data_IF_557837257948
#
_entry.id   IF_557837257948
#
_cell.length_a   1.000
_cell.length_b   1.000
_cell.length_c   1.000
_cell.angle_alpha   90.00
_cell.angle_beta   90.00
_cell.angle_gamma   90.00
#
_symmetry.space_group_name_H-M   'P 1'
#
loop_
_entity.id
_entity.type
_entity.pdbx_description
1 polymer ?
#
# COMPACT_ATOMS: atom_id res chain seq x y z
N UNK A 1 5.00 -43.19 23.10
CA UNK A 1 4.26 -42.50 22.54
C UNK A 1 4.73 -41.31 21.88
N UNK A 2 5.05 -41.00 20.84
CA UNK A 2 5.29 -39.73 20.08
C UNK A 2 4.31 -38.48 20.15
N UNK A 3 4.52 -37.72 20.49
CA UNK A 3 3.48 -35.74 20.62
C UNK A 3 4.12 -35.91 19.12
N UNK A 4 2.59 -35.56 18.15
CA UNK A 4 2.81 -35.20 17.09
C UNK A 4 2.59 -33.62 17.20
N UNK A 5 3.42 -32.35 17.62
CA UNK A 5 3.12 -31.68 17.51
C UNK A 5 2.50 -31.10 16.44
N UNK A 6 1.60 -31.04 16.21
CA UNK A 6 0.95 -30.20 15.04
C UNK A 6 0.91 -28.38 14.95
N UNK A 7 1.98 -28.36 14.18
CA UNK A 7 2.33 -26.62 13.88
C UNK A 7 0.81 -26.45 13.09
N UNK A 8 -0.09 -25.45 14.16
CA UNK A 8 -0.96 -25.44 12.70
C UNK A 8 -0.45 -23.59 12.31
N UNK A 9 0.09 -23.83 11.31
CA UNK A 9 0.12 -22.68 10.44
C UNK A 9 -0.96 -21.85 9.85
N UNK A 10 -1.48 -21.36 10.55
CA UNK A 10 -2.61 -20.50 10.35
C UNK A 10 -2.15 -19.68 9.08
N UNK A 11 -2.05 -19.96 8.49
CA UNK A 11 -1.79 -18.82 6.93
C UNK A 11 -3.07 -18.30 6.77
N UNK A 12 -3.54 -16.79 7.50
CA UNK A 12 -4.80 -16.13 7.87
C UNK A 12 -4.50 -15.83 6.11
N UNK A 13 -5.14 -17.00 4.86
CA UNK A 13 -5.61 -16.56 3.83
C UNK A 13 -6.10 -15.06 3.70
N UNK A 14 -4.96 -14.61 3.04
CA UNK A 14 -5.13 -12.74 2.70
C UNK A 14 -6.39 -13.14 1.32
N UNK A 15 -8.25 -13.10 1.75
CA UNK A 15 -8.75 -13.04 0.73
C UNK A 15 -8.27 -11.88 -0.07
N UNK A 16 -7.50 -11.58 -1.29
CA UNK A 16 -7.30 -11.31 -2.29
C UNK A 16 -8.58 -11.38 -2.89
N UNK A 17 -9.47 -9.98 -2.24
CA UNK A 17 -10.43 -9.60 -3.27
C UNK A 17 -9.29 -9.14 -4.45
N UNK A 18 -9.33 -9.85 -5.70
CA UNK A 18 -8.92 -9.19 -7.10
C UNK A 18 -10.84 -8.52 -7.55
N UNK A 19 -10.35 -7.27 -7.38
CA UNK A 19 -11.67 -6.66 -7.81
C UNK A 19 -10.99 -6.03 -8.67
N UNK A 20 -11.05 -7.70 -10.15
CA UNK A 20 -10.54 -7.09 -11.18
C UNK A 20 -10.83 -5.65 -11.86
N UNK A 21 -10.12 -4.43 -11.83
CA UNK A 21 -9.67 -3.68 -12.94
C UNK A 21 -8.59 -4.22 -13.72
N UNK A 22 -9.26 -5.52 -14.75
CA UNK A 22 -8.30 -5.57 -15.64
C UNK A 22 -9.10 -5.01 -16.70
N UNK A 23 -8.46 -3.27 -17.04
CA UNK A 23 -8.13 -3.06 -17.92
C UNK A 23 -7.35 -4.26 -19.14
N UNK A 24 -8.21 -4.60 -19.99
CA UNK A 24 -6.87 -5.61 -21.01
C UNK A 24 -7.03 -4.13 -22.04
N UNK A 25 -6.47 -3.88 -22.24
CA UNK A 25 -5.87 -2.11 -23.37
C UNK A 25 -4.17 -2.81 -23.71
N UNK A 26 -4.39 -4.13 -24.45
CA UNK A 26 -3.53 -4.19 -25.22
C UNK A 26 -3.60 -3.33 -26.81
N UNK A 27 -3.13 -2.50 -26.65
CA UNK A 27 -3.16 -1.48 -27.88
C UNK A 27 -1.60 -0.78 -28.27
N UNK A 28 -1.12 -0.83 -28.76
CA UNK A 28 0.54 -0.77 -28.95
C UNK A 28 0.88 0.76 -28.81
N UNK A 29 2.44 0.72 -29.34
CA UNK A 29 3.06 1.93 -28.88
C UNK A 29 2.66 3.55 -29.50
N UNK A 30 1.52 4.15 -29.44
CA UNK A 30 1.40 5.64 -29.29
C UNK A 30 0.34 6.32 -28.34
N UNK A 31 1.42 7.34 -27.61
CA UNK A 31 0.76 8.65 -27.77
C UNK A 31 0.56 9.05 -26.27
N UNK A 32 1.34 9.87 -25.62
CA UNK A 32 1.21 10.87 -25.08
C UNK A 32 1.11 10.70 -23.59
N UNK A 33 2.15 9.95 -23.00
CA UNK A 33 2.25 9.67 -21.30
C UNK A 33 2.02 11.11 -20.91
N UNK A 34 0.34 11.10 -20.13
CA UNK A 34 -0.04 11.88 -19.33
C UNK A 34 0.48 10.47 -17.73
N UNK A 35 0.81 11.14 -16.83
CA UNK A 35 0.89 11.17 -15.51
C UNK A 35 -0.62 10.58 -14.82
N UNK A 36 -1.14 9.66 -15.27
CA UNK A 36 -2.58 9.79 -14.68
C UNK A 36 -2.53 9.66 -13.37
N UNK A 37 -2.30 10.38 -12.45
CA UNK A 37 -2.83 10.47 -11.06
C UNK A 37 -3.66 10.18 -10.70
N UNK A 38 -4.62 9.29 -10.75
CA UNK A 38 -5.76 8.83 -10.97
C UNK A 38 -5.49 7.22 -10.70
N UNK A 39 -4.73 6.62 -11.74
CA UNK A 39 -3.95 5.43 -11.30
C UNK A 39 -2.59 5.42 -10.32
N UNK A 40 -2.43 6.70 -10.38
CA UNK A 40 -1.52 6.67 -8.94
C UNK A 40 -2.23 6.40 -7.59
N UNK A 41 -3.28 7.75 -7.55
CA UNK A 41 -4.02 7.46 -6.24
C UNK A 41 -5.11 6.12 -6.14
N UNK A 42 -5.25 5.32 -7.18
CA UNK A 42 -6.47 3.92 -7.61
C UNK A 42 -4.59 3.24 -6.97
N UNK A 43 -4.00 2.99 -6.96
CA UNK A 43 -2.98 2.50 -7.02
C UNK A 43 -2.10 2.76 -5.45
N UNK A 44 -2.32 3.47 -4.82
CA UNK A 44 -1.58 3.73 -3.06
C UNK A 44 -2.65 3.80 -2.64
N UNK A 45 -4.25 3.89 -2.87
CA UNK A 45 -5.22 3.38 -2.18
C UNK A 45 -5.60 1.93 -2.42
N UNK A 46 -4.74 1.33 -3.00
CA UNK A 46 -4.98 -0.11 -3.35
C UNK A 46 -4.00 -0.86 -2.17
N UNK A 47 -2.83 0.16 -2.11
CA UNK A 47 -1.59 -0.42 -1.53
C UNK A 47 -1.92 -0.52 -0.38
N UNK A 48 -2.84 0.38 0.07
CA UNK A 48 -3.04 0.58 1.52
C UNK A 48 -4.37 -0.57 1.80
N UNK A 49 -4.94 -0.83 1.08
CA UNK A 49 -5.81 -1.89 1.21
C UNK A 49 -4.92 -3.63 1.72
N UNK A 50 -3.99 -3.53 0.71
CA UNK A 50 -3.02 -4.53 0.98
C UNK A 50 -1.92 -4.64 2.02
N UNK A 51 -1.44 -3.58 2.65
CA UNK A 51 -0.43 -3.91 3.78
C UNK A 51 -1.52 -4.10 5.10
N UNK A 52 -2.98 -4.33 5.16
CA UNK A 52 -3.63 -5.62 6.05
C UNK A 52 -3.13 -6.97 6.20
N UNK A 53 -2.31 -6.79 4.88
CA UNK A 53 -1.99 -8.88 5.09
C UNK A 53 -0.87 -8.85 5.09
N UNK A 54 0.43 -8.05 5.21
CA UNK A 54 1.63 -8.12 5.81
C UNK A 54 2.45 -8.46 4.64
N UNK A 55 2.00 -8.74 3.09
CA UNK A 55 2.85 -9.01 2.09
C UNK A 55 2.57 -7.77 1.45
N UNK A 56 1.63 -7.28 1.68
CA UNK A 56 1.10 -6.43 0.35
C UNK A 56 1.90 -4.81 0.52
N UNK A 57 2.98 -4.66 1.16
CA UNK A 57 3.65 -3.33 0.93
C UNK A 57 4.64 -3.57 -0.23
N UNK A 58 4.46 -4.41 -0.85
CA UNK A 58 5.41 -4.93 -2.08
C UNK A 58 4.64 -4.85 -3.17
N UNK A 59 3.25 -4.42 -3.23
CA UNK A 59 2.36 -4.10 -4.39
C UNK A 59 2.25 -2.66 -4.85
N UNK A 60 2.69 -2.02 -3.84
CA UNK A 60 2.73 -0.38 -3.57
C UNK A 60 4.01 -0.25 -4.51
N UNK A 61 4.70 -0.73 -3.73
CA UNK A 61 6.24 -0.38 -4.98
C UNK A 61 6.02 -1.15 -6.74
N UNK A 62 5.98 -2.20 -6.63
CA UNK A 62 6.10 -2.41 -8.15
C UNK A 62 5.61 -1.56 -8.82
N UNK A 63 4.28 -0.65 -9.24
CA UNK A 63 3.94 0.38 -10.26
C UNK A 63 5.03 1.85 -10.10
N UNK A 64 5.72 1.87 -9.57
CA UNK A 64 6.65 3.31 -10.03
C UNK A 64 7.35 3.26 -11.09
N UNK A 65 6.27 2.73 -11.94
CA UNK A 65 7.16 3.18 -13.39
C UNK A 65 6.75 5.19 -13.58
N UNK A 66 7.59 5.97 -13.19
CA UNK A 66 7.42 7.12 -12.71
C UNK A 66 7.79 7.69 -14.79
N UNK A 67 6.59 8.40 -14.96
CA UNK A 67 6.42 8.96 -16.17
C UNK A 67 7.20 10.01 -16.15
N UNK A 68 7.89 10.86 -17.31
CA UNK A 68 8.70 11.69 -17.48
C UNK A 68 7.97 12.87 -17.70
N UNK A 69 6.58 13.15 -17.10
CA UNK A 69 5.25 14.62 -17.15
C UNK A 69 4.97 15.14 -16.20
N UNK A 70 4.67 16.29 -16.77
CA UNK A 70 3.84 17.14 -15.90
C UNK A 70 3.31 16.70 -14.88
N UNK A 71 3.07 16.95 -13.88
CA UNK A 71 1.87 16.62 -12.65
C UNK A 71 0.38 16.82 -13.17
N UNK A 72 -0.58 15.92 -13.75
CA UNK A 72 -1.72 16.29 -13.40
C UNK A 72 -2.69 16.47 -12.96
N UNK A 73 -3.17 16.96 -12.36
CA UNK A 73 -4.54 17.38 -11.37
C UNK A 73 -6.02 16.70 -11.66
N UNK A 74 -6.32 15.71 -11.45
CA UNK A 74 -7.29 15.00 -11.94
C UNK A 74 -8.24 15.63 -11.77
N UNK A 75 -9.13 15.71 -12.74
CA UNK A 75 -10.43 16.49 -12.93
C UNK A 75 -11.22 16.58 -12.08
N UNK A 76 -11.52 15.24 -11.06
CA UNK A 76 -12.34 15.13 -10.27
C UNK A 76 -12.07 16.06 -9.22
N UNK A 77 -10.40 16.83 -8.77
CA UNK A 77 -9.95 17.26 -8.10
C UNK A 77 -9.93 18.74 -7.52
N UNK A 78 -10.50 19.56 -7.11
CA UNK A 78 -10.83 21.09 -7.14
C UNK A 78 -9.69 21.42 -6.34
N UNK A 79 -9.13 22.73 -6.17
CA UNK A 79 -8.47 23.44 -5.62
C UNK A 79 -8.92 24.06 -4.58
N UNK A 80 -8.55 24.60 -3.10
CA UNK A 80 -9.02 25.18 -2.41
C UNK A 80 -7.68 26.26 -1.58
N UNK A 81 -8.44 27.07 -2.00
CA UNK A 81 -7.76 28.13 -0.81
C UNK A 81 -7.36 28.20 0.71
N UNK A 82 -8.24 27.05 1.17
CA UNK A 82 -8.03 27.11 2.85
C UNK A 82 -7.54 26.50 2.94
N UNK A 83 -7.31 25.16 2.25
CA UNK A 83 -6.02 24.03 2.67
C UNK A 83 -4.95 24.05 2.01
N UNK A 84 -4.74 25.38 0.58
CA UNK A 84 -3.94 25.22 -0.21
C UNK A 84 -3.67 23.80 -1.03
N UNK A 85 -4.72 23.48 -1.41
CA UNK A 85 -4.49 21.51 -2.05
C UNK A 85 -5.64 21.97 -2.49
N UNK A 86 -5.81 20.25 -4.00
CA UNK A 86 -6.58 20.18 -4.13
C UNK A 86 -7.20 18.59 -3.57
N UNK A 87 -8.93 19.13 -3.21
CA UNK A 87 -9.92 18.30 -2.83
C UNK A 87 -10.17 17.28 -3.75
N UNK A 88 -10.46 15.94 -4.12
CA UNK A 88 -10.83 15.39 -4.72
C UNK A 88 -12.30 14.66 -4.28
N UNK A 89 -12.54 14.42 -5.39
CA UNK A 89 -14.18 14.14 -5.15
C UNK A 89 -14.00 12.62 -4.48
N UNK A 90 -15.01 12.21 -3.26
CA UNK A 90 -14.77 10.96 -2.47
C UNK A 90 -15.11 10.24 -3.76
N UNK A 91 -14.35 8.68 -3.63
CA UNK A 91 -15.00 7.43 -4.23
C UNK A 91 -15.57 6.24 -3.13
N UNK A 92 -16.49 6.33 -3.61
CA UNK A 92 -17.51 4.93 -2.44
C UNK A 92 -17.17 3.80 -3.17
N UNK A 93 -17.20 2.54 -3.02
CA UNK A 93 -16.93 1.13 -3.49
C UNK A 93 -17.22 0.16 -2.35
N UNK A 94 -18.11 -0.69 -2.57
CA UNK A 94 -18.79 -1.79 -1.55
C UNK A 94 -18.43 -1.44 -0.08
N UNK A 95 -19.02 -0.20 0.11
CA UNK A 95 -19.00 -0.21 1.30
C UNK A 95 -17.57 0.79 1.76
N UNK A 96 -16.64 0.85 1.41
CA UNK A 96 -15.39 1.53 1.39
C UNK A 96 -15.49 2.86 0.46
N UNK A 97 -15.19 3.87 1.31
CA UNK A 97 -15.38 5.10 0.76
C UNK A 97 -13.28 5.75 0.96
N UNK A 98 -12.85 6.04 0.02
CA UNK A 98 -11.76 6.80 -0.17
C UNK A 98 -11.73 8.78 -0.46
N UNK A 99 -11.32 8.99 0.53
CA UNK A 99 -11.09 10.69 0.32
C UNK A 99 -9.43 10.68 -0.01
N UNK A 100 -9.11 11.58 -0.85
CA UNK A 100 -8.19 12.28 -1.46
C UNK A 100 -7.47 13.92 -1.54
N UNK A 101 -6.77 13.99 -0.94
CA UNK A 101 -6.07 15.77 -1.05
C UNK A 101 -4.48 15.57 -1.75
N UNK A 102 -4.69 16.31 -2.62
CA UNK A 102 -3.13 16.07 -3.36
C UNK A 102 -2.49 18.01 -2.55
N UNK A 103 -1.32 18.16 -2.55
CA UNK A 103 -0.51 19.22 -2.68
C UNK A 103 1.10 19.60 -3.91
N UNK A 104 0.53 20.22 -4.68
CA UNK A 104 1.48 20.20 -5.36
C UNK A 104 2.23 21.55 -4.96
N UNK A 105 4.02 21.40 -5.05
CA UNK A 105 5.09 22.23 -4.06
C UNK A 105 6.11 22.70 -5.21
N UNK A 106 6.57 23.54 -4.96
CA UNK A 106 7.81 24.15 -5.53
C UNK A 106 8.50 23.78 -4.93
N UNK A 107 9.98 24.19 -5.76
CA UNK A 107 11.43 23.76 -5.16
C UNK A 107 11.76 24.47 -3.49
N UNK A 108 10.73 25.42 -3.63
CA UNK A 108 10.68 26.08 -1.63
C UNK A 108 10.03 25.56 -1.07
N UNK A 109 9.16 24.64 -1.25
CA UNK A 109 8.14 24.47 -0.13
C UNK A 109 6.81 24.81 -0.39
N UNK A 110 6.84 25.81 -1.10
CA UNK A 110 6.02 26.45 -1.46
C UNK A 110 4.28 25.53 -2.41
N UNK A 111 3.07 25.98 -1.40
CA UNK A 111 2.17 25.57 -2.47
C UNK A 111 1.63 26.04 -3.54
N UNK A 112 1.51 25.26 -4.65
CA UNK A 112 1.01 26.12 -6.04
C UNK A 112 -0.51 25.27 -6.41
N UNK A 113 -1.60 26.25 -6.77
CA UNK A 113 -2.98 26.35 -6.92
C UNK A 113 -2.96 25.72 -8.24
N UNK A 114 -1.88 25.51 -9.05
CA UNK A 114 -1.96 24.90 -10.44
C UNK A 114 -0.63 23.88 -10.61
N UNK A 115 -1.07 22.58 -11.24
CA UNK A 115 0.47 22.24 -12.04
C UNK A 115 1.08 23.14 -13.27
N UNK A 116 1.97 23.25 -12.74
CA UNK A 116 3.07 23.57 -13.63
C UNK A 116 4.62 22.77 -14.03
N UNK A 117 4.82 22.28 -15.09
CA UNK A 117 6.09 21.30 -15.35
C UNK A 117 7.75 21.91 -15.42
N UNK A 118 7.51 23.22 -15.09
CA UNK A 118 8.93 23.99 -14.82
C UNK A 118 9.42 24.06 -13.60
N UNK A 119 8.38 24.52 -12.69
CA UNK A 119 7.90 24.85 -11.32
C UNK A 119 7.84 23.94 -9.88
N UNK A 120 6.49 23.01 -10.52
CA UNK A 120 6.06 22.10 -9.65
C UNK A 120 7.38 21.05 -9.15
N UNK A 121 7.78 21.12 -8.30
CA UNK A 121 9.06 20.30 -7.69
C UNK A 121 8.94 18.82 -7.21
N UNK A 122 7.45 18.51 -6.28
CA UNK A 122 7.28 18.19 -5.49
C UNK A 122 5.43 17.69 -5.08
N UNK A 123 5.03 16.29 -5.00
CA UNK A 123 3.52 16.31 -4.95
C UNK A 123 3.22 15.63 -3.22
N UNK A 124 2.89 15.49 -2.56
CA UNK A 124 2.22 15.37 -1.22
C UNK A 124 0.79 14.97 -1.33
N UNK A 125 0.32 13.43 -1.20
CA UNK A 125 -0.74 12.64 -1.27
C UNK A 125 -1.01 12.58 -0.06
N UNK A 126 -2.26 12.87 0.75
CA UNK A 126 -2.95 12.56 1.93
C UNK A 126 -3.95 11.56 1.81
N UNK A 127 -4.34 10.26 2.00
CA UNK A 127 -5.89 9.41 1.46
C UNK A 127 -6.15 9.20 3.05
N UNK A 128 -7.46 9.16 2.98
CA UNK A 128 -8.34 8.59 4.27
C UNK A 128 -8.81 7.85 3.28
N UNK A 129 -8.53 5.95 4.04
CA UNK A 129 -9.91 4.98 3.52
C UNK A 129 -10.95 4.87 5.13
N UNK A 130 -11.92 4.73 4.62
CA UNK A 130 -12.65 4.13 5.75
C UNK A 130 -14.01 3.44 5.20
N UNK A 131 -14.14 2.63 6.23
CA UNK A 131 -16.14 1.90 5.64
C UNK A 131 -16.08 0.28 6.30
N UNK A 132 -17.12 -0.49 5.63
CA UNK A 132 -17.12 -1.59 6.40
C UNK A 132 -17.96 -2.37 5.29
N UNK A 133 -16.97 -3.20 4.26
CA UNK A 133 -17.15 -4.66 3.20
C UNK A 133 -18.33 -5.55 4.30
N UNK A 134 -19.08 -5.88 4.06
CA UNK A 134 -19.68 -7.60 4.13
C UNK A 134 -19.45 -8.47 2.58
N UNK A 135 -19.28 -9.49 3.33
CA UNK A 135 -19.57 -10.53 2.44
C UNK A 135 -20.19 -12.03 2.59
N UNK A 136 -20.85 -12.54 1.45
CA UNK A 136 -21.43 -13.92 2.24
C UNK A 136 -21.14 -14.46 0.66
N UNK A 137 -19.94 -15.93 1.34
CA UNK A 137 -20.20 -16.87 0.29
C UNK A 137 -20.37 -18.45 1.04
N UNK A 138 -21.38 -19.14 0.30
CA UNK A 138 -21.72 -20.60 0.54
C UNK A 138 -22.04 -20.51 1.91
N UNK A 139 -22.57 -19.57 2.64
CA UNK A 139 -23.15 -19.77 4.28
C UNK A 139 -21.93 -19.64 5.27
N UNK A 140 -21.45 -19.14 4.57
CA UNK A 140 -20.18 -18.17 5.31
C UNK A 140 -19.89 -16.63 5.10
N UNK A 141 -20.26 -15.82 6.03
CA UNK A 141 -20.84 -15.04 5.86
C UNK A 141 -20.03 -13.84 7.14
N UNK A 142 -19.74 -12.28 6.89
CA UNK A 142 -18.80 -11.41 7.38
C UNK A 142 -18.47 -10.36 6.92
N UNK A 143 -17.63 -9.68 7.61
CA UNK A 143 -17.52 -8.36 7.35
C UNK A 143 -16.27 -8.05 7.89
N UNK A 144 -15.68 -6.88 7.06
CA UNK A 144 -14.31 -5.83 7.60
C UNK A 144 -14.54 -4.45 7.48
N UNK A 145 -14.42 -4.05 8.29
CA UNK A 145 -13.96 -3.01 8.89
C UNK A 145 -12.78 -2.17 8.96
N UNK A 146 -12.48 -1.30 7.61
CA UNK A 146 -11.27 -0.75 7.71
C UNK A 146 -11.37 0.53 7.51
N UNK A 147 -10.54 1.18 8.28
CA UNK A 147 -10.13 2.81 8.39
C UNK A 147 -8.52 3.09 8.53
N UNK A 148 -7.90 3.86 7.42
CA UNK A 148 -6.86 3.85 6.69
C UNK A 148 -6.12 5.50 6.96
N UNK A 149 -5.27 5.85 7.15
CA UNK A 149 -4.31 7.14 6.76
C UNK A 149 -3.06 7.11 6.09
N UNK A 150 -2.91 7.63 4.77
CA UNK A 150 -1.60 7.60 4.42
C UNK A 150 -1.46 8.85 4.46
N UNK A 151 -0.30 9.59 3.96
CA UNK A 151 0.82 10.56 4.08
C UNK A 151 1.79 10.42 2.82
N UNK A 152 2.01 10.68 2.28
CA UNK A 152 3.56 10.16 0.95
C UNK A 152 3.71 11.63 0.39
N UNK A 153 4.72 11.75 -0.02
CA UNK A 153 5.21 13.16 -0.65
C UNK A 153 6.37 12.28 -1.72
N UNK A 154 6.34 12.74 -2.69
CA UNK A 154 6.86 12.35 -3.93
C UNK A 154 7.87 13.71 -4.17
N UNK A 155 9.04 13.62 -4.53
CA UNK A 155 9.94 14.96 -4.51
C UNK A 155 10.91 14.71 -5.72
N UNK A 156 11.38 15.65 -6.16
CA UNK A 156 12.78 15.54 -7.13
C UNK A 156 11.80 15.23 -8.78
N UNK A 157 10.89 16.40 -8.69
CA UNK A 157 9.84 16.08 -10.32
C UNK A 157 10.80 16.96 -11.60
N UNK A 158 11.36 17.82 -10.54
CA UNK A 158 12.18 18.65 -12.18
C UNK A 158 13.76 18.19 -12.01
N UNK A 159 13.89 16.65 -11.62
CA UNK A 159 15.15 16.48 -11.39
C UNK A 159 15.60 14.93 -12.19
N UNK A 160 16.28 14.26 -12.38
CA UNK A 160 16.28 12.85 -12.94
C UNK A 160 16.27 11.89 -11.67
N UNK A 161 16.02 12.71 -10.36
CA UNK A 161 15.93 11.37 -9.44
C UNK A 161 14.47 11.36 -8.75
N UNK A 162 13.54 10.72 -8.33
CA UNK A 162 12.59 10.86 -7.85
C UNK A 162 12.68 10.28 -6.26
N UNK A 163 12.09 10.69 -5.29
CA UNK A 163 12.06 10.30 -3.71
C UNK A 163 10.96 10.38 -3.44
N UNK A 164 10.38 9.28 -2.82
CA UNK A 164 9.46 8.84 -2.07
C UNK A 164 9.68 8.85 -0.64
N UNK A 165 8.87 9.25 0.19
CA UNK A 165 9.06 9.65 1.71
C UNK A 165 7.45 9.76 2.22
N UNK A 166 7.17 9.21 3.37
CA UNK A 166 6.31 9.26 4.10
C UNK A 166 5.39 7.97 4.69
N UNK A 167 4.38 8.23 5.10
CA UNK A 167 4.03 7.22 6.28
C UNK A 167 2.39 6.90 5.60
N UNK A 168 2.03 5.67 6.46
CA UNK A 168 0.90 5.30 6.86
C UNK A 168 -0.19 4.31 7.56
N UNK A 169 -0.69 4.59 8.67
CA UNK A 169 -1.39 3.81 9.76
C UNK A 169 -2.89 3.26 8.52
N UNK A 170 -3.16 1.88 9.13
CA UNK A 170 -4.29 1.29 9.44
C UNK A 170 -4.68 0.45 10.46
N UNK A 171 -5.76 0.00 10.56
CA UNK A 171 -6.50 -0.37 11.04
C UNK A 171 -7.45 -1.60 10.41
N UNK A 172 -7.77 -3.04 10.78
CA UNK A 172 -8.73 -3.53 9.92
C UNK A 172 -9.42 -4.81 11.28
N UNK A 173 -10.43 -4.93 11.25
CA UNK A 173 -11.29 -5.33 12.03
C UNK A 173 -12.33 -6.20 11.17
N UNK A 174 -11.70 -7.79 11.34
CA UNK A 174 -12.38 -8.87 10.37
C UNK A 174 -13.09 -9.58 11.29
N UNK A 175 -14.70 -9.92 11.10
CA UNK A 175 -15.45 -10.53 11.49
C UNK A 175 -16.15 -11.73 10.51
N UNK A 176 -15.66 -12.85 10.82
CA UNK A 176 -16.31 -14.25 10.12
C UNK A 176 -17.42 -15.09 10.99
N UNK A 177 -18.31 -15.24 10.24
CA UNK A 177 -19.01 -15.75 10.55
C UNK A 177 -19.57 -17.14 9.95
N UNK A 178 -20.18 -18.50 10.69
CA UNK A 178 -20.04 -19.66 10.13
C UNK A 178 -19.60 -20.80 11.45
N UNK A 179 -19.90 -21.78 10.63
CA UNK A 179 -19.01 -23.03 11.49
C UNK A 179 -17.80 -22.76 12.05
N UNK A 180 -16.76 -22.06 11.49
CA UNK A 180 -15.67 -21.49 12.46
C UNK A 180 -15.56 -20.03 12.21
N UNK A 181 -15.89 -19.23 13.24
CA UNK A 181 -16.42 -18.10 13.97
C UNK A 181 -14.67 -17.59 14.23
N UNK A 182 -14.55 -16.36 13.36
CA UNK A 182 -13.33 -15.91 13.56
C UNK A 182 -13.42 -14.07 13.84
N UNK A 183 -12.73 -13.65 15.06
CA UNK A 183 -12.79 -12.03 14.91
C UNK A 183 -10.94 -12.22 15.14
N UNK A 184 -10.89 -10.89 13.99
CA UNK A 184 -9.24 -10.41 13.82
C UNK A 184 -9.22 -9.08 13.91
N UNK A 185 -8.46 -8.22 14.47
CA UNK A 185 -7.96 -6.75 14.62
C UNK A 185 -6.51 -7.24 13.87
N UNK A 186 -6.33 -5.83 13.24
CA UNK A 186 -4.90 -5.56 12.40
C UNK A 186 -4.96 -4.27 12.48
N UNK A 187 -4.13 -3.64 13.10
CA UNK A 187 -3.03 -2.44 13.52
C UNK A 187 -1.37 -2.59 12.57
N UNK A 188 -1.77 -1.52 11.85
CA UNK A 188 -0.40 -1.54 10.68
C UNK A 188 -0.10 -0.53 10.69
N UNK A 189 1.40 -0.20 11.00
CA UNK A 189 1.88 1.09 10.52
C UNK A 189 2.95 1.09 9.68
N UNK A 190 2.90 1.78 8.40
CA UNK A 190 4.07 1.70 7.46
C UNK A 190 4.79 3.21 7.29
N UNK A 191 6.39 3.13 7.31
CA UNK A 191 7.06 3.97 7.06
C UNK A 191 7.89 3.72 5.93
N UNK A 192 8.03 5.11 4.56
CA UNK A 192 8.44 4.90 3.29
C UNK A 192 9.43 5.82 3.93
N UNK A 193 10.89 5.50 3.80
CA UNK A 193 11.73 6.32 4.25
C UNK A 193 13.11 6.13 2.47
N UNK A 194 13.18 7.74 2.25
CA UNK A 194 13.71 7.75 0.98
C UNK A 194 14.45 6.89 -0.68
N UNK A 195 13.23 5.85 -0.79
CA UNK A 195 12.80 4.93 -1.81
C UNK A 195 12.58 6.21 -3.17
N UNK A 196 14.08 5.58 -3.41
CA UNK A 196 15.03 6.38 -4.79
C UNK A 196 14.50 5.84 -6.08
N UNK A 197 14.23 6.70 -7.22
CA UNK A 197 13.48 6.16 -8.25
C UNK A 197 14.86 6.95 -9.39
N UNK A 198 15.47 6.58 -10.42
CA UNK A 198 16.24 6.95 -11.09
C UNK A 198 15.27 7.23 -12.32
N UNK A 199 14.86 8.02 -13.47
CA UNK A 199 14.45 8.08 -14.68
C UNK A 199 14.45 7.37 -15.66
N UNK A 200 16.11 7.06 -15.38
CA UNK A 200 16.80 5.68 -16.24
C UNK A 200 17.38 3.98 -15.63
N UNK A 201 16.48 4.09 -14.52
CA UNK A 201 15.96 2.77 -13.49
C UNK A 201 14.57 2.58 -13.84
N UNK A 202 14.22 1.05 -14.10
CA UNK A 202 13.12 0.64 -13.91
C UNK A 202 13.00 0.74 -12.17
N UNK A 203 14.24 0.62 -11.62
CA UNK A 203 13.47 -0.14 -10.24
C UNK A 203 13.97 0.47 -9.29
N UNK A 204 14.10 0.84 -7.78
CA UNK A 204 14.00 1.79 -7.08
C UNK A 204 15.18 1.57 -6.14
N UNK A 205 16.26 2.72 -6.85
CA UNK A 205 17.90 2.49 -6.68
C UNK A 205 18.62 2.69 -5.16
N UNK A 206 17.65 2.80 -3.96
CA UNK A 206 17.42 3.16 -2.91
C UNK A 206 16.63 3.55 -1.90
N UNK A 207 16.72 3.31 -0.75
CA UNK A 207 15.48 3.23 0.51
C UNK A 207 15.31 2.05 0.72
N UNK A 208 13.85 2.35 1.53
CA UNK A 208 13.95 1.35 2.73
C UNK A 208 11.66 1.17 2.85
N UNK A 209 11.20 0.61 2.87
CA UNK A 209 9.70 0.47 3.76
C UNK A 209 9.73 -0.48 4.89
N UNK A 210 9.42 0.35 5.87
CA UNK A 210 9.84 -0.60 7.42
C UNK A 210 7.77 -0.72 7.20
N UNK A 211 7.17 -1.59 7.61
CA UNK A 211 5.77 -2.01 8.52
C UNK A 211 5.45 -2.78 10.04
N UNK A 212 5.66 -2.07 11.12
CA UNK A 212 5.19 -2.66 12.20
C UNK A 212 3.03 -2.86 12.06
N UNK A 213 3.53 -4.30 12.56
CA UNK A 213 2.13 -4.93 12.55
C UNK A 213 1.76 -5.26 13.62
N UNK A 214 0.02 -4.85 14.72
CA UNK A 214 -0.23 -6.10 15.92
C UNK A 214 -1.40 -6.38 15.12
N UNK A 215 -1.52 -7.98 15.73
CA UNK A 215 -2.21 -8.55 14.84
C UNK A 215 -2.95 -9.07 16.29
N UNK A 216 -4.03 -9.52 16.72
CA UNK A 216 -5.27 -10.22 17.30
C UNK A 216 -6.47 -10.75 16.87
N UNK A 217 -6.34 -12.44 17.13
CA UNK A 217 -7.54 -12.99 16.31
C UNK A 217 -7.83 -14.47 17.20
N UNK A 218 -9.29 -14.27 17.01
CA UNK A 218 -9.77 -15.18 17.81
C UNK A 218 -10.73 -16.03 16.95
N UNK A 219 -10.17 -17.28 17.34
CA UNK A 219 -10.93 -18.60 16.30
C UNK A 219 -11.32 -19.63 17.33
N UNK A 220 -12.96 -19.39 17.70
CA UNK A 220 -13.25 -20.47 18.63
C UNK A 220 -12.92 -19.67 20.46
N UNK A 221 -12.75 -20.54 21.17
CA UNK A 221 -12.19 -20.56 21.85
C UNK A 221 -10.61 -19.68 22.21
N UNK A 222 -10.15 -20.06 21.06
CA UNK A 222 -8.41 -19.72 20.98
C UNK A 222 -8.08 -18.55 20.56
N UNK A 223 -7.35 -17.47 21.48
CA UNK A 223 -7.16 -16.30 20.91
C UNK A 223 -5.38 -16.64 20.94
N UNK A 224 -4.69 -15.78 19.53
CA UNK A 224 -3.80 -15.94 19.52
C UNK A 224 -3.31 -14.07 19.06
N UNK A 225 -1.97 -13.58 19.34
CA UNK A 225 -1.70 -12.36 19.51
C UNK A 225 -0.23 -12.26 19.34
N UNK A 226 0.05 -11.69 18.22
CA UNK A 226 1.81 -11.57 17.37
C UNK A 226 1.98 -9.78 17.13
N UNK A 227 3.46 -9.56 16.91
CA UNK A 227 3.45 -8.29 16.30
C UNK A 227 4.37 -9.04 14.50
N UNK A 228 4.51 -8.31 13.93
CA UNK A 228 5.25 -8.58 12.79
C UNK A 228 6.14 -7.60 12.41
N UNK A 229 7.53 -7.33 12.28
CA UNK A 229 8.02 -5.85 12.18
C UNK A 229 8.57 -6.68 10.92
N UNK A 230 8.81 -5.94 9.61
CA UNK A 230 9.07 -5.95 8.57
C UNK A 230 9.73 -4.59 7.68
N UNK A 231 11.34 -5.16 7.20
CA UNK A 231 11.98 -3.85 6.46
C UNK A 231 12.16 -4.72 4.96
N UNK A 232 11.56 -3.87 4.19
CA UNK A 232 12.34 -4.29 2.56
C UNK A 232 13.40 -3.12 2.40
N UNK A 233 13.98 -3.26 1.93
CA UNK A 233 15.52 -2.23 1.20
C UNK A 233 15.76 -2.46 -0.17
N UNK A 234 15.58 -1.38 -0.49
CA UNK A 234 15.97 -1.16 -2.26
C UNK A 234 17.13 -0.95 -2.59
N UNK A 235 17.98 -1.48 -3.81
CA UNK A 235 19.45 -2.08 -4.19
C UNK A 235 19.50 -1.49 -6.12
N UNK A 236 18.33 -0.84 -6.38
CA UNK A 236 18.72 -1.12 -7.93
C UNK A 236 18.39 -2.11 -8.75
N UNK A 237 17.69 -3.39 -8.55
CA UNK A 237 18.06 -4.29 -8.90
C UNK A 237 16.27 -5.09 -8.78
N UNK A 238 15.63 -5.54 -9.66
CA UNK A 238 14.51 -6.25 -9.72
C UNK A 238 14.05 -6.98 -8.57
N UNK A 239 15.26 -7.78 -7.72
CA UNK A 239 14.80 -8.51 -6.99
C UNK A 239 15.91 -7.44 -5.86
N UNK A 240 14.62 -7.67 -4.72
CA UNK A 240 14.79 -7.08 -3.39
C UNK A 240 14.60 -7.75 -2.11
N UNK A 241 15.42 -7.05 -1.14
CA UNK A 241 15.20 -8.02 0.19
C UNK A 241 14.56 -7.63 1.36
N UNK A 242 13.34 -8.10 1.97
CA UNK A 242 12.54 -8.14 3.04
C UNK A 242 13.26 -8.84 4.38
N UNK A 243 13.39 -8.50 5.44
CA UNK A 243 13.51 -9.15 6.27
C UNK A 243 12.22 -8.87 7.40
N UNK A 244 11.87 -10.18 8.08
CA UNK A 244 10.41 -9.72 8.74
C UNK A 244 10.82 -10.95 10.11
N UNK A 245 10.24 -10.08 10.69
CA UNK A 245 10.59 -10.69 12.50
C UNK A 245 8.77 -10.65 12.75
N UNK A 246 8.46 -12.10 13.15
CA UNK A 246 7.34 -12.19 13.61
C UNK A 246 7.49 -12.49 15.01
N UNK A 247 6.85 -11.96 15.85
CA UNK A 247 6.74 -12.41 18.00
C UNK A 247 5.62 -12.94 17.92
N UNK A 248 5.21 -14.28 18.68
CA UNK A 248 3.98 -14.57 18.86
C UNK A 248 4.49 -15.29 20.07
N UNK A 249 3.65 -14.67 21.48
CA UNK A 249 4.07 -14.64 22.71
C UNK A 249 5.44 -14.21 23.26
N UNK A 250 5.99 -14.78 23.79
CA UNK A 250 7.78 -14.26 24.10
C UNK A 250 9.36 -14.64 23.06
N UNK A 251 8.76 -15.34 21.85
CA UNK A 251 9.76 -16.13 21.01
C UNK A 251 9.68 -15.41 19.66
N UNK A 252 10.43 -14.86 19.36
CA UNK A 252 10.72 -13.84 17.75
C UNK A 252 10.85 -15.30 17.33
N UNK A 253 10.60 -14.86 15.62
CA UNK A 253 10.98 -15.49 14.58
C UNK A 253 11.21 -14.43 13.33
N UNK A 254 12.61 -14.98 12.84
CA UNK A 254 13.13 -13.79 12.01
C UNK A 254 13.19 -14.52 10.86
N UNK A 255 13.15 -14.17 9.79
CA UNK A 255 13.18 -14.60 8.20
C UNK A 255 13.29 -13.59 7.13
N UNK A 256 14.78 -13.99 5.86
CA UNK A 256 14.95 -13.33 5.07
C UNK A 256 14.15 -13.62 4.02
N UNK A 257 13.71 -12.72 2.90
CA UNK A 257 13.25 -13.29 1.73
C UNK A 257 13.35 -12.47 0.56
N UNK A 258 13.62 -12.72 -0.20
CA UNK A 258 14.05 -12.44 -1.92
C UNK A 258 12.46 -11.95 -2.71
N UNK A 259 12.48 -11.16 -2.93
CA UNK A 259 10.89 -10.40 -3.69
C UNK A 259 11.41 -10.07 -5.04
N UNK A 260 11.02 -10.86 -6.07
CA UNK A 260 11.22 -10.14 -7.27
C UNK A 260 9.52 -9.43 -8.00
N UNK A 261 10.15 -7.76 -7.72
CA UNK A 261 9.10 -6.65 -7.93
C UNK A 261 8.81 -6.70 -9.86
N UNK A 262 9.11 -7.61 -10.33
CA UNK A 262 8.72 -8.15 -12.08
C UNK A 262 7.24 -8.46 -11.52
N UNK A 263 7.10 -8.89 -10.75
CA UNK A 263 5.55 -9.49 -10.28
C UNK A 263 5.69 -11.53 -10.66
N UNK A 264 7.19 -11.76 -11.59
CA UNK A 264 7.06 -13.33 -12.20
C UNK A 264 7.36 -14.13 -11.09
N UNK A 265 7.21 -13.72 -9.75
CA UNK A 265 7.77 -15.25 -9.18
C UNK A 265 7.57 -15.06 -7.53
N UNK A 266 7.38 -16.02 -6.35
CA UNK A 266 6.71 -16.23 -5.50
C UNK A 266 8.07 -15.36 -4.59
N UNK A 267 7.88 -14.70 -3.59
CA UNK A 267 8.87 -14.75 -2.46
C UNK A 267 9.60 -15.58 -1.95
N UNK A 268 10.83 -15.93 -1.83
CA UNK A 268 11.85 -17.27 -1.17
C UNK A 268 12.17 -16.26 -0.40
N UNK A 269 11.74 -17.39 0.52
CA UNK A 269 12.09 -17.16 2.11
C UNK A 269 13.30 -18.33 2.88
N UNK A 270 14.42 -17.49 3.76
CA UNK A 270 15.00 -18.26 4.41
C UNK A 270 14.95 -18.35 5.83
#
# INVERSE_FOLDING_TARGET
MRSKHVVLLVSVAGLAVTAGCRSNDTTGPNSGNTLDLSSLIGEMGMATLGASSGVAGVGAVGGFAVPAMPPVVPSTCQYSASIQGFTCAPFTSNGITVNATLFLLDAAGHFQSQPDAATTAAIRNVTDVQGTMKFDQSGTGGSVTLTSHQDLTLSGLLTDTHVLNGSSTSHSDLTVTGTSALHGVTDTKTVTANVTVSKSSRWPTAGTVTSDATTSSQIGSVSVAGTTHSVLTFNGSSVVTMTTTITTGSTPFSSTCKIDLSGAAVPVCN
#
